data_IF_990320959121
#
_entry.id   IF_990320959121
#
_cell.length_a   1.000
_cell.length_b   1.000
_cell.length_c   1.000
_cell.angle_alpha   90.00
_cell.angle_beta   90.00
_cell.angle_gamma   90.00
#
_symmetry.space_group_name_H-M   'P 1'
#
loop_
_entity.id
_entity.type
_entity.pdbx_description
1 polymer ?
#
# COMPACT_ATOMS: atom_id res chain seq x y z
N UNK A 1 -54.68 -1.74 2.83
CA UNK A 1 -54.50 -1.60 1.47
C UNK A 1 -53.21 -0.41 2.22
N UNK A 2 -52.00 -0.52 1.73
CA UNK A 2 -50.76 0.52 1.61
C UNK A 2 -52.01 1.49 0.49
N UNK A 3 -51.55 2.99 0.98
CA UNK A 3 -51.90 3.77 -0.09
C UNK A 3 -50.92 4.22 -0.66
N UNK A 4 -51.25 4.48 -2.64
CA UNK A 4 -50.54 4.67 -3.50
C UNK A 4 -48.85 5.30 -2.58
N UNK A 5 -49.50 6.60 -2.26
CA UNK A 5 -48.34 7.18 -1.38
C UNK A 5 -46.85 6.21 -0.67
N UNK A 6 -47.34 5.41 -0.17
CA UNK A 6 -46.63 4.50 1.21
C UNK A 6 -45.75 3.50 -0.10
N UNK A 7 -46.36 3.14 -1.34
CA UNK A 7 -45.73 2.30 -2.23
C UNK A 7 -44.78 3.05 -3.23
N UNK A 8 -44.86 4.38 -3.70
CA UNK A 8 -44.04 5.49 -4.45
C UNK A 8 -43.04 5.67 -3.39
N UNK A 9 -43.63 6.05 -1.96
CA UNK A 9 -42.27 5.95 -1.34
C UNK A 9 -41.54 4.87 -0.84
N UNK A 10 -42.06 3.93 -0.39
CA UNK A 10 -41.26 2.72 -0.55
C UNK A 10 -40.42 1.89 -1.72
N UNK A 11 -40.52 2.31 -2.80
CA UNK A 11 -39.96 2.16 -4.10
C UNK A 11 -38.96 3.00 -4.16
N UNK A 12 -38.77 4.43 -3.94
CA UNK A 12 -38.43 5.77 -3.64
C UNK A 12 -36.99 5.57 -3.22
N UNK A 13 -37.00 4.86 -1.87
CA UNK A 13 -36.25 4.00 -0.53
C UNK A 13 -35.28 3.05 -1.09
N UNK A 14 -36.30 2.05 -1.53
CA UNK A 14 -35.52 0.66 -2.22
C UNK A 14 -34.58 1.13 -3.15
N UNK A 15 -34.74 1.93 -4.59
CA UNK A 15 -34.17 2.45 -5.30
C UNK A 15 -32.97 3.35 -4.91
N UNK A 16 -32.93 3.86 -4.20
CA UNK A 16 -32.18 4.86 -3.68
C UNK A 16 -30.88 4.06 -2.36
N UNK A 17 -31.52 3.17 -1.88
CA UNK A 17 -30.80 2.36 -1.22
C UNK A 17 -29.86 0.78 -2.24
N UNK A 18 -30.60 1.17 -3.22
CA UNK A 18 -29.97 -0.13 -4.23
C UNK A 18 -28.90 0.44 -5.10
N UNK A 19 -28.35 1.57 -5.52
CA UNK A 19 -27.60 1.93 -6.09
C UNK A 19 -26.51 1.88 -5.21
N UNK A 20 -26.48 2.60 -4.04
CA UNK A 20 -24.88 2.46 -3.15
C UNK A 20 -24.54 0.95 -2.92
N UNK A 21 -25.48 0.18 -2.42
CA UNK A 21 -25.60 -1.08 -2.62
C UNK A 21 -24.74 -1.78 -3.61
N UNK A 22 -25.56 -1.48 -4.90
CA UNK A 22 -25.09 -2.56 -6.26
C UNK A 22 -23.51 -1.71 -6.26
N UNK A 23 -22.86 -0.45 -5.72
CA UNK A 23 -21.27 0.03 -6.01
C UNK A 23 -20.61 -0.24 -5.51
N UNK A 24 -21.45 -0.46 -3.83
CA UNK A 24 -20.43 -1.52 -3.06
C UNK A 24 -19.84 -3.05 -3.20
N UNK A 25 -21.34 -3.52 -3.79
CA UNK A 25 -20.74 -4.47 -4.01
C UNK A 25 -19.93 -5.00 -5.44
N UNK A 26 -19.79 -3.97 -6.57
CA UNK A 26 -18.68 -3.87 -7.60
C UNK A 26 -17.71 -3.70 -7.10
N UNK A 27 -17.62 -2.62 -5.78
CA UNK A 27 -16.30 -2.19 -5.58
C UNK A 27 -15.57 -2.82 -4.40
N UNK A 28 -16.15 -3.91 -4.15
CA UNK A 28 -15.75 -4.11 -2.57
C UNK A 28 -14.48 -5.22 -2.74
N UNK A 29 -14.04 -6.09 -3.55
CA UNK A 29 -13.17 -6.65 -3.83
C UNK A 29 -12.52 -6.60 -5.29
N UNK A 30 -11.24 -6.28 -5.45
CA UNK A 30 -10.52 -6.22 -6.88
C UNK A 30 -9.53 -6.88 -6.47
N UNK A 31 -9.18 -7.95 -7.83
CA UNK A 31 -8.21 -8.95 -7.71
C UNK A 31 -7.20 -8.44 -8.51
N UNK A 32 -6.32 -8.69 -7.86
CA UNK A 32 -4.51 -8.20 -8.13
C UNK A 32 -4.58 -6.66 -8.71
N UNK A 33 -5.26 -5.85 -7.92
CA UNK A 33 -5.03 -3.95 -8.25
C UNK A 33 -4.04 -3.49 -8.32
N UNK A 34 -2.84 -4.30 -8.04
CA UNK A 34 -1.33 -3.13 -7.70
C UNK A 34 -0.33 -4.09 -8.64
N UNK A 35 0.27 -3.11 -9.14
CA UNK A 35 1.74 -4.05 -10.34
C UNK A 35 2.48 -3.45 -9.20
N UNK A 36 3.50 -3.40 -9.63
CA UNK A 36 5.70 -3.33 -8.76
C UNK A 36 6.37 -3.47 -9.93
N UNK A 37 6.81 -2.06 -9.88
CA UNK A 37 7.66 -1.82 -10.81
C UNK A 37 9.01 -1.30 -10.10
N UNK A 38 9.96 -1.85 -10.28
CA UNK A 38 11.60 -1.49 -9.71
C UNK A 38 11.88 -0.02 -10.86
N UNK A 39 12.08 1.23 -10.25
CA UNK A 39 12.07 2.01 -11.32
C UNK A 39 13.81 2.39 -11.31
N UNK A 40 14.50 2.01 -10.13
CA UNK A 40 15.74 1.99 -10.12
C UNK A 40 16.53 1.57 -8.94
N UNK A 41 17.75 2.02 -8.72
CA UNK A 41 18.37 2.39 -7.09
C UNK A 41 19.47 3.69 -6.56
N UNK A 42 20.02 3.53 -5.58
CA UNK A 42 20.42 4.92 -5.42
C UNK A 42 21.33 4.33 -5.16
N UNK A 43 22.83 4.74 -5.02
CA UNK A 43 24.25 4.22 -4.14
C UNK A 43 23.97 3.73 -2.62
N UNK A 44 24.89 2.71 -2.39
CA UNK A 44 25.12 2.62 -1.01
C UNK A 44 24.86 3.76 0.05
N UNK A 45 24.42 3.55 0.55
CA UNK A 45 24.41 4.55 1.96
C UNK A 45 25.12 3.81 3.59
N UNK A 46 26.21 4.37 3.62
CA UNK A 46 26.79 3.72 5.32
C UNK A 46 25.60 4.05 6.42
N UNK A 47 25.15 3.41 7.06
CA UNK A 47 24.05 3.59 8.32
C UNK A 47 24.58 3.41 9.78
N UNK A 48 23.77 3.15 11.07
CA UNK A 48 24.63 2.44 11.90
C UNK A 48 23.73 1.37 11.92
N UNK A 49 24.20 0.38 12.11
CA UNK A 49 23.61 -1.21 12.27
C UNK A 49 23.30 -0.82 14.20
N UNK A 50 22.42 -2.12 14.06
CA UNK A 50 21.46 -2.35 15.55
C UNK A 50 22.81 -2.69 16.61
N UNK A 51 23.94 -3.27 16.47
CA UNK A 51 25.22 -3.04 17.24
C UNK A 51 26.25 -2.03 17.27
N UNK A 52 26.19 -1.38 16.91
CA UNK A 52 26.73 0.38 16.49
C UNK A 52 28.35 0.02 15.27
N UNK A 53 27.77 -1.57 14.39
CA UNK A 53 28.95 -1.27 13.03
C UNK A 53 27.86 -0.52 11.83
N UNK A 54 28.84 -0.25 11.32
CA UNK A 54 28.19 0.05 9.91
C UNK A 54 27.67 -0.58 9.03
N UNK A 55 26.84 -0.76 8.59
CA UNK A 55 25.90 -1.43 8.09
C UNK A 55 25.67 -0.65 6.38
N UNK A 56 26.18 -1.32 5.12
CA UNK A 56 25.63 -0.92 3.99
C UNK A 56 24.59 -0.92 3.71
N UNK A 57 23.34 -0.01 3.04
CA UNK A 57 21.95 0.23 2.46
C UNK A 57 21.60 0.33 1.46
N UNK A 58 21.20 -0.67 0.40
CA UNK A 58 20.93 -0.24 -0.87
C UNK A 58 19.43 0.34 -1.07
N UNK A 59 18.82 1.95 -1.25
CA UNK A 59 17.78 2.06 -1.65
C UNK A 59 17.58 1.96 -3.17
N UNK A 60 16.04 1.44 -3.20
CA UNK A 60 15.62 0.58 -4.44
C UNK A 60 14.26 1.76 -4.19
N UNK A 61 14.08 2.47 -5.28
CA UNK A 61 12.89 3.00 -5.94
C UNK A 61 11.88 2.00 -6.76
N UNK A 62 10.74 1.79 -6.18
CA UNK A 62 9.60 1.13 -6.45
C UNK A 62 8.58 1.85 -6.41
N UNK A 63 8.03 1.88 -7.76
CA UNK A 63 6.80 2.71 -8.09
C UNK A 63 5.59 0.87 -8.08
N UNK A 64 4.82 1.73 -7.39
CA UNK A 64 3.51 1.21 -7.23
C UNK A 64 2.39 1.26 -7.85
N UNK A 65 1.48 0.57 -9.04
CA UNK A 65 0.32 0.97 -9.72
C UNK A 65 -0.80 0.57 -9.44
N UNK A 66 -1.69 1.26 -9.56
CA UNK A 66 -3.01 0.81 -9.47
C UNK A 66 -3.47 0.75 -10.70
N UNK A 67 -3.73 -0.87 -10.71
CA UNK A 67 -4.70 -1.24 -12.10
C UNK A 67 -5.80 -1.22 -12.15
N UNK A 68 -6.39 -1.01 -10.92
CA UNK A 68 -7.81 -0.90 -10.60
C UNK A 68 -8.38 0.40 -11.20
N UNK A 69 -9.67 0.31 -11.97
CA UNK A 69 -10.71 1.70 -11.86
C UNK A 69 -11.36 1.87 -10.30
N UNK A 70 -11.10 1.83 -9.45
CA UNK A 70 -10.76 2.09 -7.95
C UNK A 70 -9.78 2.38 -7.23
N UNK A 71 -9.96 3.53 -6.39
CA UNK A 71 -9.43 4.18 -5.39
C UNK A 71 -8.67 2.92 -4.00
N UNK A 72 -6.95 2.94 -4.03
CA UNK A 72 -6.53 1.59 -3.14
C UNK A 72 -6.05 2.40 -1.88
N UNK A 73 -6.41 1.80 -0.82
CA UNK A 73 -5.87 2.58 0.40
C UNK A 73 -4.56 1.07 0.28
N UNK A 74 -3.44 1.59 0.46
CA UNK A 74 -2.47 1.20 0.59
C UNK A 74 -1.80 0.97 1.97
N UNK A 75 -1.90 -0.39 2.96
CA UNK A 75 -1.42 -0.71 4.67
C UNK A 75 -0.48 -1.09 4.45
N UNK A 76 0.12 -1.83 4.14
CA UNK A 76 1.12 -2.75 4.01
C UNK A 76 2.25 -3.03 3.15
N UNK A 77 3.35 -3.21 2.93
CA UNK A 77 4.14 -3.27 1.91
C UNK A 77 5.57 -4.46 2.53
N UNK A 78 5.67 -5.61 1.53
CA UNK A 78 6.52 -6.70 1.85
C UNK A 78 7.27 -7.13 0.92
N UNK A 79 8.79 -7.00 0.58
CA UNK A 79 9.34 -7.25 -0.18
C UNK A 79 9.43 -9.24 0.32
N UNK A 80 8.68 -10.15 -0.27
CA UNK A 80 9.16 -11.72 -0.51
C UNK A 80 9.53 -12.57 -1.37
N UNK A 81 9.39 -13.68 -1.09
CA UNK A 81 10.16 -14.45 -1.90
C UNK A 81 9.45 -16.15 -1.47
N UNK A 82 8.59 -16.91 -3.01
CA UNK A 82 8.72 -18.19 -3.10
C UNK A 82 9.97 -18.90 -2.67
N UNK A 83 11.22 -18.52 -2.76
CA UNK A 83 12.33 -19.49 -3.17
C UNK A 83 13.10 -19.79 -1.39
N UNK A 84 12.28 -19.30 -0.73
CA UNK A 84 12.64 -19.10 0.77
C UNK A 84 14.01 -18.78 0.58
N UNK A 85 15.87 -18.24 -0.14
CA UNK A 85 16.14 -17.72 0.34
C UNK A 85 16.08 -16.28 1.03
N UNK A 86 16.33 -16.02 1.98
CA UNK A 86 16.12 -14.87 3.47
C UNK A 86 16.77 -13.85 2.29
N UNK A 87 15.22 -13.07 1.79
CA UNK A 87 15.21 -11.84 1.37
C UNK A 87 15.81 -10.79 2.65
N UNK A 88 16.94 -10.30 2.58
CA UNK A 88 16.95 -9.34 4.08
C UNK A 88 15.67 -8.45 4.57
N UNK A 89 15.48 -8.54 5.19
CA UNK A 89 14.46 -7.77 5.80
C UNK A 89 14.80 -5.98 5.49
N UNK A 90 14.27 -5.45 5.07
CA UNK A 90 14.56 -3.80 4.28
C UNK A 90 12.98 -3.27 4.83
N UNK A 91 13.39 -1.69 4.41
CA UNK A 91 12.41 -0.96 5.10
C UNK A 91 11.86 -0.31 3.99
N UNK A 92 10.59 -0.08 4.11
CA UNK A 92 9.47 0.93 3.20
C UNK A 92 9.70 2.22 3.28
N UNK A 93 9.93 3.30 2.74
CA UNK A 93 9.91 4.85 3.02
C UNK A 93 8.91 5.24 1.86
N UNK A 94 8.19 6.21 2.22
CA UNK A 94 7.42 7.21 1.45
C UNK A 94 7.69 8.47 1.71
N UNK A 95 7.64 9.49 0.51
CA UNK A 95 8.26 10.90 0.57
C UNK A 95 6.91 11.89 1.41
N UNK A 96 7.35 12.15 2.65
CA UNK A 96 6.71 12.70 3.59
C UNK A 96 6.08 12.17 4.86
N UNK A 97 6.09 10.44 4.91
CA UNK A 97 5.59 9.36 5.56
C UNK A 97 6.65 8.59 6.15
N UNK A 98 6.52 8.47 7.92
CA UNK A 98 8.29 8.14 8.22
C UNK A 98 7.90 6.37 7.84
N UNK A 99 9.10 5.98 8.46
CA UNK A 99 9.59 4.47 8.27
C UNK A 99 8.43 3.69 8.50
N UNK A 100 8.37 2.38 7.88
CA UNK A 100 7.55 1.17 7.82
C UNK A 100 8.28 0.25 8.18
N UNK A 101 8.33 -0.85 9.22
CA UNK A 101 8.91 -1.30 9.75
C UNK A 101 8.09 -2.72 9.15
N UNK A 102 8.50 -3.58 7.96
CA UNK A 102 8.46 -4.71 8.04
C UNK A 102 7.22 -6.09 8.58
N UNK A 103 7.46 -5.63 10.04
CA UNK A 103 6.67 -6.58 10.67
C UNK A 103 6.00 -5.99 11.91
N UNK A 104 6.06 -4.20 12.32
CA UNK A 104 5.53 -4.07 13.24
C UNK A 104 4.74 -3.15 13.21
N UNK A 105 3.49 -3.18 12.98
CA UNK A 105 2.18 -2.34 13.11
C UNK A 105 2.19 -1.43 13.86
N UNK A 106 2.20 -0.22 13.87
CA UNK A 106 1.59 0.78 13.99
C UNK A 106 0.91 0.99 12.63
N UNK A 107 -0.87 1.71 13.46
CA UNK A 107 -1.16 1.99 11.87
C UNK A 107 -0.94 3.63 11.46
N UNK A 108 -0.09 3.52 10.54
CA UNK A 108 0.78 4.80 9.63
C UNK A 108 -1.07 5.10 8.73
N UNK A 109 -1.11 6.31 8.67
CA UNK A 109 -1.89 6.48 7.43
C UNK A 109 -2.19 5.67 6.55
N UNK A 110 -3.40 4.98 5.72
CA UNK A 110 -2.82 4.23 4.37
C UNK A 110 -2.74 5.48 3.38
N UNK A 111 -1.50 4.56 2.91
CA UNK A 111 -1.46 5.66 1.24
C UNK A 111 -2.54 5.36 0.47
N UNK A 112 -3.28 6.81 -0.47
CA UNK A 112 -4.28 6.62 -1.22
C UNK A 112 -3.63 6.49 -2.59
N UNK A 113 -3.71 5.50 -3.00
CA UNK A 113 -3.28 5.47 -4.94
C UNK A 113 -4.41 5.26 -5.56
N UNK A 114 -4.99 6.39 -6.59
CA UNK A 114 -5.96 7.12 -7.03
C UNK A 114 -5.72 5.62 -7.95
N UNK A 115 -7.23 5.49 -8.62
CA UNK A 115 -7.37 4.68 -10.18
C UNK A 115 -6.81 5.07 -10.89
N UNK A 116 -5.65 4.00 -11.46
CA UNK A 116 -4.98 4.05 -12.49
C UNK A 116 -3.78 5.01 -12.23
N UNK A 117 -3.26 5.11 -11.10
CA UNK A 117 -2.39 6.44 -10.42
C UNK A 117 -1.01 5.37 -10.37
N UNK A 118 -0.13 5.98 -9.93
CA UNK A 118 1.50 5.52 -9.67
C UNK A 118 1.90 6.31 -8.44
N UNK A 119 2.44 6.10 -7.17
CA UNK A 119 3.09 5.65 -6.57
C UNK A 119 4.61 5.38 -6.08
N UNK A 120 5.50 6.23 -6.04
CA UNK A 120 6.57 5.80 -5.75
C UNK A 120 7.43 5.58 -4.37
N UNK A 121 8.11 4.52 -3.95
CA UNK A 121 8.10 3.78 -2.47
C UNK A 121 9.74 3.56 -2.39
N UNK A 122 10.31 4.13 -1.33
CA UNK A 122 11.79 3.51 -1.20
C UNK A 122 12.12 2.54 -0.43
N UNK A 123 12.33 1.32 -0.97
CA UNK A 123 13.04 0.35 0.03
C UNK A 123 14.48 0.26 0.28
N UNK A 124 14.37 0.22 1.43
CA UNK A 124 16.08 0.12 1.80
C UNK A 124 16.61 -1.29 2.11
N UNK A 125 17.38 -2.07 1.72
CA UNK A 125 17.73 -3.48 1.77
C UNK A 125 19.16 -3.25 2.45
N UNK A 126 19.18 -3.98 3.64
CA UNK A 126 21.07 -4.38 4.11
C UNK A 126 21.45 -4.85 3.00
N UNK A 127 22.77 -4.69 2.78
CA UNK A 127 23.67 -5.42 1.78
C UNK A 127 24.31 -3.92 0.76
N UNK A 128 25.36 -4.23 -0.22
CA UNK A 128 26.58 -3.84 -0.94
C UNK A 128 26.48 -4.05 -2.10
N UNK A 129 25.69 -4.38 -3.09
CA UNK A 129 25.15 -5.08 -4.23
C UNK A 129 23.56 -4.92 -4.90
N UNK A 130 23.34 -4.52 -5.54
CA UNK A 130 21.62 -4.36 -6.17
C UNK A 130 21.27 -5.89 -6.62
N UNK A 131 22.57 -6.49 -6.69
CA UNK A 131 22.13 -7.91 -7.41
C UNK A 131 21.24 -8.83 -6.34
N UNK A 132 21.02 -8.58 -5.08
CA UNK A 132 19.69 -8.98 -4.36
C UNK A 132 18.63 -9.01 -4.55
N UNK A 133 17.95 -8.07 -5.37
CA UNK A 133 16.92 -8.27 -6.04
C UNK A 133 16.96 -8.61 -7.27
N UNK A 134 18.19 -8.71 -7.91
CA UNK A 134 17.98 -9.14 -9.52
C UNK A 134 17.92 -10.41 -9.16
N UNK A 135 18.91 -11.21 -8.65
CA UNK A 135 18.85 -13.05 -8.89
C UNK A 135 18.13 -13.36 -8.19
N UNK A 136 17.29 -12.88 -7.41
CA UNK A 136 16.03 -13.96 -6.44
C UNK A 136 14.36 -14.35 -7.25
N UNK A 137 14.30 -12.90 -8.28
CA UNK A 137 12.97 -12.17 -8.49
C UNK A 137 11.82 -12.49 -7.41
N UNK A 138 11.97 -11.62 -6.75
CA UNK A 138 11.10 -10.94 -5.94
C UNK A 138 10.17 -11.22 -6.30
N UNK A 139 8.76 -11.25 -5.15
CA UNK A 139 7.82 -10.60 -5.25
C UNK A 139 7.22 -9.47 -4.12
N UNK A 140 6.19 -8.77 -4.33
CA UNK A 140 5.86 -8.07 -3.48
C UNK A 140 4.78 -8.27 -2.67
N UNK A 141 4.63 -8.41 -1.59
CA UNK A 141 3.74 -8.61 -0.47
C UNK A 141 2.63 -7.07 -0.77
N UNK A 142 1.47 -7.14 -0.50
CA UNK A 142 0.79 -6.41 -0.04
C UNK A 142 0.01 -6.08 0.81
N UNK A 143 -0.75 -5.33 2.13
CA UNK A 143 -1.70 -5.23 2.64
C UNK A 143 -2.21 -4.04 2.33
N UNK A 144 -4.34 -4.30 1.57
CA UNK A 144 -4.54 -2.93 1.31
C UNK A 144 -6.03 -3.12 1.11
N UNK A 145 -6.84 -2.45 1.42
CA UNK A 145 -8.37 -2.39 0.97
C UNK A 145 -8.90 -1.29 -0.50
N UNK A 146 -9.68 -1.67 -0.96
CA UNK A 146 -10.92 -0.85 -1.65
C UNK A 146 -11.40 0.38 -1.40
N UNK A 147 -11.00 1.82 -1.91
CA UNK A 147 -11.94 2.98 -1.05
C UNK A 147 -13.03 2.66 -0.29
N UNK A 148 -13.85 2.07 -1.21
CA UNK A 148 -15.16 1.66 -0.62
C UNK A 148 -15.45 1.07 1.03
N UNK A 149 -14.49 0.24 0.95
CA UNK A 149 -14.35 -0.60 2.00
C UNK A 149 -13.51 -0.73 2.95
N UNK A 150 -12.68 0.96 2.73
CA UNK A 150 -11.88 1.28 3.66
C UNK A 150 -13.04 2.76 4.71
N UNK A 151 -13.96 3.27 4.07
CA UNK A 151 -14.48 4.18 3.93
C UNK A 151 -15.56 3.56 4.81
N UNK A 152 -16.42 2.45 4.80
CA UNK A 152 -16.90 1.55 5.12
C UNK A 152 -16.62 1.21 7.10
N UNK A 153 -15.28 0.93 6.86
CA UNK A 153 -13.93 0.78 8.16
C UNK A 153 -14.56 2.02 9.18
N UNK A 154 -14.17 2.72 8.41
CA UNK A 154 -13.82 4.31 9.11
C UNK A 154 -15.13 4.47 9.85
N UNK A 155 -16.10 4.16 9.32
CA UNK A 155 -17.76 4.68 9.91
C UNK A 155 -18.01 3.50 11.14
N UNK A 156 -17.90 2.39 10.37
CA UNK A 156 -17.96 0.73 11.66
C UNK A 156 -16.92 1.48 13.00
N UNK A 157 -15.48 2.18 12.30
CA UNK A 157 -14.81 2.28 13.64
C UNK A 157 -15.41 3.38 14.64
N UNK A 158 -15.99 4.19 13.72
CA UNK A 158 -17.13 5.95 14.60
C UNK A 158 -17.98 5.12 15.10
N UNK A 159 -18.48 4.01 14.60
CA UNK A 159 -19.81 3.49 15.33
C UNK A 159 -19.73 2.59 16.56
N UNK A 160 -18.09 2.02 16.70
CA UNK A 160 -18.12 1.21 17.66
C UNK A 160 -17.65 1.72 18.53
N UNK A 161 -17.15 2.80 18.53
CA UNK A 161 -16.39 3.93 19.41
C UNK A 161 -17.66 4.34 20.07
N UNK A 162 -18.92 4.67 20.02
CA UNK A 162 -20.18 4.70 21.03
C UNK A 162 -21.38 3.32 21.57
N UNK A 163 -20.21 2.34 20.87
CA UNK A 163 -20.78 1.41 21.46
C UNK A 163 -20.75 0.57 22.85
N UNK A 164 -21.46 0.61 23.67
CA UNK A 164 -21.02 -0.45 24.86
C UNK A 164 -20.23 -1.48 25.06
N UNK A 165 -19.43 -1.58 25.61
CA UNK A 165 -18.12 -3.02 25.65
C UNK A 165 -18.59 -3.96 25.22
N UNK A 166 -19.80 -4.05 25.92
CA UNK A 166 -20.32 -5.81 25.50
C UNK A 166 -20.49 -5.61 23.82
N UNK A 167 -20.81 -4.84 23.24
CA UNK A 167 -21.08 -5.13 21.88
C UNK A 167 -20.20 -4.71 21.08
N UNK A 168 -18.64 -4.37 21.61
CA UNK A 168 -17.67 -4.14 20.53
C UNK A 168 -17.23 -5.95 20.45
N UNK A 169 -17.19 -6.87 20.59
CA UNK A 169 -17.07 -7.80 20.42
C UNK A 169 -17.55 -8.09 18.90
N UNK A 170 -19.01 -7.48 19.18
CA UNK A 170 -20.00 -8.28 17.76
C UNK A 170 -20.05 -7.71 16.73
N UNK A 171 -18.95 -6.75 16.15
CA UNK A 171 -18.37 -6.05 15.11
C UNK A 171 -17.27 -6.98 14.39
N UNK A 172 -18.37 -6.79 13.13
CA UNK A 172 -17.33 -7.89 11.96
C UNK A 172 -15.96 -6.88 12.25
N UNK A 173 -14.82 -8.40 12.21
CA UNK A 173 -13.51 -8.14 12.17
C UNK A 173 -13.11 -8.19 10.55
N UNK A 174 -12.34 -7.13 10.20
CA UNK A 174 -12.08 -6.74 8.78
C UNK A 174 -10.45 -6.71 8.35
N UNK A 175 -10.51 -7.78 8.00
CA UNK A 175 -8.85 -7.98 7.43
C UNK A 175 -8.75 -7.04 5.96
N UNK A 176 -7.78 -6.58 5.93
CA UNK A 176 -7.36 -6.43 4.30
C UNK A 176 -7.18 -7.66 3.79
N UNK A 177 -6.73 -7.03 2.51
CA UNK A 177 -6.77 -7.51 1.49
C UNK A 177 -5.31 -8.25 1.28
N UNK A 178 -4.43 -9.45 1.57
CA UNK A 178 -3.30 -9.47 1.65
C UNK A 178 -3.42 -10.07 0.01
N UNK A 179 -2.37 -9.73 -1.03
CA UNK A 179 -1.86 -9.92 -2.04
C UNK A 179 -0.36 -10.17 -2.54
N UNK A 180 0.27 -11.24 -3.71
CA UNK A 180 1.47 -11.17 -3.86
C UNK A 180 1.50 -11.32 -5.03
N UNK A 181 2.25 -10.01 -6.09
CA UNK A 181 2.63 -9.83 -6.95
C UNK A 181 3.89 -9.77 -7.17
N UNK A 182 4.22 -10.53 -8.26
CA UNK A 182 6.15 -9.97 -9.22
C UNK A 182 6.21 -8.70 -9.15
N UNK A 183 7.54 -8.63 -8.31
CA UNK A 183 8.26 -7.38 -8.92
C UNK A 183 8.90 -7.54 -10.61
N UNK A 184 8.39 -6.42 -11.23
CA UNK A 184 8.83 -6.13 -12.28
C UNK A 184 10.20 -5.46 -12.75
N UNK A 185 11.09 -6.38 -12.70
CA UNK A 185 12.53 -5.95 -12.98
C UNK A 185 12.66 -5.39 -14.46
N UNK A 186 13.15 -4.40 -14.39
CA UNK A 186 13.83 -3.70 -16.14
C UNK A 186 14.90 -4.34 -16.33
N UNK A 187 14.97 -5.39 -17.65
CA UNK A 187 16.59 -5.81 -18.16
C UNK A 187 16.90 -4.60 -19.21
N UNK A 188 17.92 -4.01 -18.91
CA UNK A 188 18.98 -4.01 -18.13
C UNK A 188 18.30 -3.02 -17.09
N UNK A 189 19.03 -3.60 -15.58
CA UNK A 189 18.57 -2.51 -14.78
C UNK A 189 18.99 -1.12 -14.42
N UNK A 190 18.01 -0.17 -14.29
CA UNK A 190 18.19 1.34 -14.38
C UNK A 190 19.42 1.39 -13.89
N UNK A 191 20.67 2.78 -14.13
CA UNK A 191 21.71 2.76 -13.19
C UNK A 191 21.16 3.68 -12.08
N UNK A 192 22.16 4.09 -11.31
CA UNK A 192 22.38 4.37 -10.22
C UNK A 192 21.56 6.03 -10.24
N UNK A 193 20.39 6.45 -9.68
CA UNK A 193 20.01 7.68 -9.97
C UNK A 193 20.40 8.44 -9.00
N UNK A 194 22.14 8.59 -9.33
CA UNK A 194 22.70 9.78 -8.44
C UNK A 194 22.47 11.22 -8.75
N UNK A 195 21.50 11.61 -9.93
CA UNK A 195 21.88 13.22 -10.49
C UNK A 195 20.63 13.96 -9.97
N UNK A 196 19.58 13.63 -8.88
CA UNK A 196 18.34 14.49 -8.74
C UNK A 196 18.95 15.22 -7.55
N UNK A 197 19.65 14.75 -6.30
CA UNK A 197 20.09 15.68 -5.52
C UNK A 197 20.83 16.85 -5.86
N UNK A 198 21.89 17.04 -6.54
CA UNK A 198 22.63 18.38 -7.50
C UNK A 198 21.57 19.31 -7.68
N UNK A 199 20.33 19.07 -8.48
CA UNK A 199 20.00 19.94 -9.18
C UNK A 199 18.60 20.56 -8.35
N UNK A 200 17.91 20.10 -6.92
CA UNK A 200 17.43 20.49 -5.96
C UNK A 200 18.06 21.60 -4.79
N UNK A 201 19.34 20.85 -4.43
CA UNK A 201 20.02 21.80 -4.06
C UNK A 201 20.48 23.30 -3.99
N UNK A 202 20.18 23.85 -5.63
CA UNK A 202 20.85 24.64 -6.37
C UNK A 202 19.45 25.48 -5.98
N UNK A 203 18.58 25.62 -6.36
CA UNK A 203 16.89 26.13 -6.04
C UNK A 203 16.57 26.89 -4.75
N UNK A 204 17.42 26.30 -3.76
CA UNK A 204 17.15 26.55 -2.19
C UNK A 204 18.04 27.53 -1.54
N UNK A 205 18.87 28.10 -2.67
CA UNK A 205 19.98 29.70 -2.54
C UNK A 205 20.00 30.61 -3.04
N UNK A 206 18.62 31.06 -3.69
CA UNK A 206 18.39 32.19 -4.52
C UNK A 206 16.81 32.74 -4.16
#
# INVERSE_FOLDING_TARGET
MLSRTKLILVAVVVLTAAIPATYACLTWAVEAPLSFRLVGHREPVAGPGLFGDTVYKIPFDIEVRNTSSVAIHLIDLAVTSRSHATIPTGMFSHRGVGFGVAATSGMSDPVIIKAHDAVRFTYTSPGSTPEVLTSIQPEMGSLHVTHTKYRLLEWLFLVRSWCPASLQNRFPVFDGQYDVAPLEIPNPLPASTSSDLKSQISNFKS
#
